data_IF_128976442032
#
_entry.id   IF_128976442032
#
_cell.length_a   1.000
_cell.length_b   1.000
_cell.length_c   1.000
_cell.angle_alpha   90.00
_cell.angle_beta   90.00
_cell.angle_gamma   90.00
#
_symmetry.space_group_name_H-M   'P 1'
#
loop_
_entity.id
_entity.type
_entity.pdbx_description
1 polymer ?
#
# COMPACT_ATOMS: atom_id res chain seq x y z
N UNK A 1 37.93 -32.87 -69.23
CA UNK A 1 38.32 -32.80 -68.21
C UNK A 1 36.95 -31.82 -67.81
N UNK A 2 36.47 -31.89 -67.16
CA UNK A 2 35.08 -31.31 -66.69
C UNK A 2 34.46 -31.13 -64.89
N UNK A 3 35.19 -29.97 -64.53
CA UNK A 3 34.75 -29.60 -63.20
C UNK A 3 33.85 -29.09 -62.61
N UNK A 4 33.05 -30.46 -62.05
CA UNK A 4 31.85 -30.38 -61.27
C UNK A 4 32.48 -29.15 -59.95
N UNK A 5 31.93 -28.16 -60.21
CA UNK A 5 31.71 -27.43 -58.81
C UNK A 5 29.89 -27.46 -57.87
N UNK A 6 30.50 -28.42 -56.85
CA UNK A 6 29.38 -28.54 -56.06
C UNK A 6 29.34 -27.58 -55.13
N UNK A 7 27.93 -26.57 -55.36
CA UNK A 7 27.60 -25.49 -54.65
C UNK A 7 26.76 -26.45 -52.75
N UNK A 8 27.51 -26.19 -51.78
CA UNK A 8 26.63 -26.06 -50.62
C UNK A 8 25.93 -25.08 -49.69
N UNK A 9 24.68 -25.62 -50.18
CA UNK A 9 23.73 -24.33 -49.91
C UNK A 9 23.70 -24.72 -48.15
N UNK A 10 24.41 -23.62 -47.59
CA UNK A 10 24.19 -23.52 -46.03
C UNK A 10 22.76 -23.11 -45.70
N UNK A 11 21.78 -24.00 -45.03
CA UNK A 11 20.80 -23.66 -45.02
C UNK A 11 20.74 -23.45 -43.21
N UNK A 12 20.71 -21.82 -43.07
CA UNK A 12 20.42 -21.19 -41.92
C UNK A 12 19.63 -21.44 -41.17
N UNK A 13 19.37 -22.39 -40.34
CA UNK A 13 18.15 -22.47 -39.37
C UNK A 13 17.89 -21.27 -38.53
N UNK A 14 17.23 -20.30 -38.88
CA UNK A 14 16.47 -19.53 -37.89
C UNK A 14 15.72 -20.35 -37.03
N UNK A 15 16.10 -20.68 -36.09
CA UNK A 15 15.63 -20.89 -34.82
C UNK A 15 14.61 -19.30 -34.32
N UNK A 16 13.39 -19.26 -34.64
CA UNK A 16 12.41 -17.97 -33.86
C UNK A 16 12.62 -18.14 -32.83
N UNK A 17 13.40 -16.75 -32.51
CA UNK A 17 13.62 -15.97 -30.62
C UNK A 17 11.92 -16.01 -30.27
N UNK A 18 11.47 -17.01 -29.73
CA UNK A 18 10.46 -16.87 -29.12
C UNK A 18 10.68 -15.70 -28.22
N UNK A 19 10.23 -14.43 -28.71
CA UNK A 19 9.71 -13.04 -27.36
C UNK A 19 8.96 -13.40 -26.57
N UNK A 20 9.11 -13.88 -25.23
CA UNK A 20 8.65 -13.95 -24.07
C UNK A 20 7.85 -13.04 -24.10
N UNK A 21 6.32 -12.85 -23.76
CA UNK A 21 5.72 -11.79 -23.60
C UNK A 21 5.61 -11.47 -21.96
N UNK A 22 5.52 -10.07 -21.67
CA UNK A 22 5.83 -10.23 -20.24
C UNK A 22 4.64 -10.47 -19.03
N UNK A 23 5.57 -10.79 -18.28
CA UNK A 23 4.12 -11.64 -17.43
C UNK A 23 3.48 -12.80 -17.67
N UNK A 24 3.67 -13.63 -19.35
CA UNK A 24 3.03 -14.73 -19.44
C UNK A 24 2.43 -15.62 -18.38
N UNK A 25 3.19 -15.84 -17.40
CA UNK A 25 3.00 -16.70 -15.52
C UNK A 25 1.56 -16.34 -15.25
N UNK A 26 1.57 -15.17 -15.01
CA UNK A 26 0.75 -14.58 -14.11
C UNK A 26 -0.38 -13.37 -15.09
N UNK A 27 -0.82 -13.35 -16.05
CA UNK A 27 -1.48 -12.38 -16.61
C UNK A 27 -2.95 -11.96 -16.03
N UNK A 28 -3.07 -13.10 -15.66
CA UNK A 28 -4.45 -13.50 -14.63
C UNK A 28 -4.77 -12.67 -13.91
N UNK A 29 -3.46 -11.94 -13.24
CA UNK A 29 -3.46 -10.80 -12.24
C UNK A 29 -3.56 -9.78 -12.56
N UNK A 30 -3.56 -9.29 -14.43
CA UNK A 30 -4.07 -8.38 -14.69
C UNK A 30 -5.60 -8.16 -15.24
N UNK A 31 -6.32 -6.89 -15.30
CA UNK A 31 -8.04 -6.65 -15.80
C UNK A 31 -7.85 -7.12 -17.19
N UNK A 32 -8.47 -7.90 -17.60
CA UNK A 32 -8.90 -8.57 -19.30
C UNK A 32 -7.26 -9.66 -19.51
N UNK A 33 -6.30 -9.08 -19.08
CA UNK A 33 -4.76 -9.88 -19.37
C UNK A 33 -4.09 -9.35 -19.56
N UNK A 34 -4.37 -7.62 -19.40
CA UNK A 34 -3.84 -6.58 -20.59
C UNK A 34 -2.87 -5.96 -19.39
N UNK A 35 -1.41 -6.61 -20.27
CA UNK A 35 -0.49 -5.26 -19.01
C UNK A 35 0.02 -4.06 -19.45
N UNK A 36 -0.06 -3.43 -18.27
CA UNK A 36 0.48 -2.10 -18.86
C UNK A 36 1.42 -1.81 -19.79
N UNK A 37 1.03 -0.76 -20.64
CA UNK A 37 2.66 -0.27 -21.23
C UNK A 37 3.17 0.87 -20.15
N UNK A 38 4.63 0.64 -20.13
CA UNK A 38 5.34 1.85 -19.95
C UNK A 38 6.41 2.03 -20.91
N UNK A 39 7.12 3.80 -20.39
CA UNK A 39 8.11 3.85 -21.38
C UNK A 39 9.84 3.49 -20.82
N UNK A 40 9.35 3.28 -19.18
CA UNK A 40 10.27 2.50 -18.48
C UNK A 40 10.68 0.94 -18.90
N UNK A 41 11.97 0.74 -19.65
CA UNK A 41 12.53 -0.38 -19.60
C UNK A 41 12.63 -1.57 -18.03
N UNK A 42 11.48 -2.69 -17.94
CA UNK A 42 11.76 -3.43 -16.59
C UNK A 42 11.54 -4.88 -16.61
N UNK A 43 12.08 -5.32 -15.71
CA UNK A 43 11.80 -7.19 -15.46
C UNK A 43 10.21 -7.23 -14.91
N UNK A 44 9.96 -8.18 -15.67
CA UNK A 44 8.75 -8.87 -14.97
C UNK A 44 8.99 -9.88 -13.97
N UNK A 45 8.10 -9.83 -12.81
CA UNK A 45 8.26 -11.09 -11.71
C UNK A 45 6.88 -11.43 -11.35
N UNK A 46 7.05 -12.50 -11.74
CA UNK A 46 5.39 -13.34 -10.80
C UNK A 46 5.65 -13.66 -9.81
N UNK A 47 4.36 -13.64 -9.26
CA UNK A 47 4.54 -14.02 -7.45
C UNK A 47 3.34 -14.76 -7.57
N UNK A 48 2.78 -15.60 -6.64
CA UNK A 48 1.64 -15.86 -6.22
C UNK A 48 0.45 -15.34 -6.49
N UNK A 49 0.50 -13.99 -5.70
CA UNK A 49 -0.90 -12.97 -5.64
C UNK A 49 -0.71 -11.83 -5.86
N UNK A 50 0.67 -11.24 -6.92
CA UNK A 50 0.51 -9.94 -7.55
C UNK A 50 2.23 -10.27 -8.48
N UNK A 51 2.27 -9.64 -9.20
CA UNK A 51 3.41 -9.16 -9.98
C UNK A 51 3.98 -8.09 -9.90
N UNK A 52 5.00 -8.01 -10.46
CA UNK A 52 5.90 -6.79 -10.21
C UNK A 52 6.58 -6.45 -11.77
N UNK A 53 6.11 -5.30 -12.07
CA UNK A 53 7.15 -4.46 -13.04
C UNK A 53 8.18 -3.54 -12.66
N UNK A 54 9.45 -4.64 -12.56
CA UNK A 54 10.62 -3.79 -11.53
C UNK A 54 11.63 -3.13 -12.16
N UNK A 55 12.33 -1.69 -11.92
CA UNK A 55 13.55 -0.95 -12.46
C UNK A 55 14.32 -1.37 -12.12
N UNK A 56 15.28 -2.52 -12.91
CA UNK A 56 16.81 -2.14 -12.70
C UNK A 56 17.31 -1.06 -12.31
N UNK A 57 17.22 -0.47 -12.77
CA UNK A 57 18.06 1.04 -12.51
C UNK A 57 17.97 1.93 -11.78
N UNK A 58 16.44 1.90 -10.75
CA UNK A 58 15.80 2.14 -9.54
C UNK A 58 15.81 1.50 -8.47
N UNK A 59 15.99 0.12 -9.30
CA UNK A 59 15.88 -0.89 -7.95
C UNK A 59 14.74 -0.86 -7.10
N UNK A 60 13.98 -0.65 -7.79
CA UNK A 60 12.48 -0.49 -7.13
C UNK A 60 11.50 -1.16 -7.78
N UNK A 61 9.89 -1.06 -7.95
CA UNK A 61 8.63 -1.46 -8.57
C UNK A 61 8.42 -0.07 -9.38
N UNK A 62 8.25 -0.24 -10.71
CA UNK A 62 7.66 0.70 -11.60
C UNK A 62 6.18 0.77 -11.39
N UNK A 63 5.73 -0.88 -11.34
CA UNK A 63 4.43 -0.74 -10.93
C UNK A 63 4.78 -2.12 -9.92
N UNK A 64 3.56 -2.70 -8.92
CA UNK A 64 3.11 -4.15 -8.11
C UNK A 64 1.80 -4.08 -8.59
N UNK A 65 1.14 -4.86 -9.12
CA UNK A 65 -0.15 -5.35 -9.74
C UNK A 65 -0.80 -6.50 -8.18
N UNK A 66 -2.11 -6.38 -8.00
CA UNK A 66 -2.58 -7.32 -6.78
C UNK A 66 -4.00 -7.25 -7.84
N UNK A 67 -4.65 -8.16 -7.62
CA UNK A 67 -5.89 -9.03 -8.07
C UNK A 67 -6.73 -9.59 -6.83
N UNK A 68 -7.23 -8.59 -5.68
CA UNK A 68 -7.97 -8.84 -4.81
C UNK A 68 -9.53 -8.97 -4.93
N UNK A 69 -10.06 -10.30 -3.60
CA UNK A 69 -11.43 -9.85 -3.55
C UNK A 69 -11.75 -10.32 -2.25
N UNK A 70 -12.74 -10.14 -1.87
CA UNK A 70 -13.81 -9.79 -0.68
C UNK A 70 -13.45 -10.97 0.11
N UNK A 71 -13.45 -12.15 -0.44
CA UNK A 71 -12.78 -13.82 -0.07
C UNK A 71 -11.70 -13.25 0.51
N UNK A 72 -10.62 -13.03 -0.19
CA UNK A 72 -9.27 -13.23 0.06
C UNK A 72 -9.05 -12.32 1.42
N UNK A 73 -9.35 -10.79 1.73
CA UNK A 73 -9.13 -10.34 2.30
C UNK A 73 -10.21 -10.41 3.50
N UNK A 74 -11.13 -11.08 3.80
CA UNK A 74 -11.66 -11.62 4.70
C UNK A 74 -11.27 -13.22 5.55
N UNK A 75 -10.44 -13.66 4.85
CA UNK A 75 -9.91 -15.05 4.79
C UNK A 75 -9.12 -14.79 6.53
N UNK A 76 -8.54 -15.96 6.91
CA UNK A 76 -7.63 -16.10 8.30
C UNK A 76 -6.35 -15.64 7.09
N UNK A 77 -5.71 -14.58 7.94
CA UNK A 77 -4.25 -13.70 7.51
C UNK A 77 -3.35 -14.82 8.32
N UNK A 78 -2.19 -15.05 7.44
CA UNK A 78 -0.93 -15.84 8.30
C UNK A 78 -0.19 -14.90 8.94
N UNK A 79 0.52 -15.72 9.77
CA UNK A 79 1.70 -14.61 10.73
C UNK A 79 2.36 -14.14 9.83
N UNK A 80 2.20 -12.55 9.72
CA UNK A 80 3.51 -11.51 9.45
C UNK A 80 4.67 -12.58 9.52
N UNK A 81 5.90 -12.38 8.22
CA UNK A 81 7.13 -13.00 8.02
C UNK A 81 8.40 -11.90 8.64
N UNK A 82 7.97 -10.76 8.33
CA UNK A 82 9.31 -9.79 8.68
C UNK A 82 10.76 -10.51 8.11
N UNK A 83 10.19 -11.43 7.39
CA UNK A 83 11.97 -11.66 7.12
C UNK A 83 12.11 -11.79 5.70
N UNK A 84 12.35 -9.97 5.21
CA UNK A 84 12.86 -9.38 3.60
C UNK A 84 13.83 -10.18 3.70
N UNK A 85 13.81 -10.37 2.48
CA UNK A 85 14.79 -11.09 1.15
C UNK A 85 15.47 -10.44 0.23
N UNK A 86 16.52 -11.05 -0.70
CA UNK A 86 16.85 -10.07 -1.85
C UNK A 86 16.30 -10.92 -2.97
N UNK A 87 15.61 -10.36 -3.86
CA UNK A 87 15.38 -10.89 -5.42
C UNK A 87 16.22 -12.01 -6.06
N UNK A 88 16.20 -13.28 -5.99
CA UNK A 88 17.57 -14.13 -6.62
C UNK A 88 17.13 -14.25 -8.22
N UNK A 89 16.34 -13.69 -8.59
CA UNK A 89 16.02 -13.76 -9.98
C UNK A 89 16.19 -12.97 -10.75
N UNK A 90 16.69 -11.95 -10.21
CA UNK A 90 17.29 -10.63 -10.24
C UNK A 90 18.67 -10.88 -10.71
N UNK A 91 19.34 -10.34 -11.35
CA UNK A 91 21.01 -10.18 -11.81
C UNK A 91 21.63 -9.48 -9.78
N UNK A 92 22.79 -9.85 -9.36
CA UNK A 92 23.34 -9.05 -8.06
C UNK A 92 22.85 -7.86 -8.53
N UNK A 93 23.71 -7.15 -9.48
CA UNK A 93 23.74 -5.50 -10.00
C UNK A 93 22.68 -4.66 -9.62
N UNK A 94 21.47 -5.39 -10.02
CA UNK A 94 19.71 -5.00 -10.50
C UNK A 94 19.17 -4.83 -9.07
N UNK A 95 19.63 -5.70 -8.07
CA UNK A 95 18.92 -6.01 -6.79
C UNK A 95 19.04 -4.77 -6.16
N UNK A 96 18.22 -4.68 -5.41
CA UNK A 96 18.28 -3.96 -3.79
C UNK A 96 18.84 -4.68 -2.93
N UNK A 97 19.40 -4.47 -1.86
CA UNK A 97 19.95 -5.09 -0.54
C UNK A 97 19.32 -4.52 0.50
N UNK A 98 19.63 -5.93 1.40
CA UNK A 98 19.18 -5.34 2.98
C UNK A 98 20.28 -4.37 3.56
N UNK A 99 21.47 -4.29 3.21
CA UNK A 99 22.56 -3.58 3.44
C UNK A 99 22.22 -1.85 3.35
N UNK A 100 21.19 -2.18 1.43
CA UNK A 100 20.90 -0.42 1.28
C UNK A 100 19.95 0.47 2.06
N UNK A 101 18.86 -0.45 2.85
CA UNK A 101 17.96 -0.06 3.94
C UNK A 101 18.44 0.29 5.15
N UNK A 102 19.58 -0.46 5.33
CA UNK A 102 20.01 -0.33 6.97
C UNK A 102 20.57 1.09 7.66
N UNK A 103 20.03 1.72 8.44
CA UNK A 103 20.65 2.96 8.72
C UNK A 103 20.15 3.97 7.68
N UNK A 104 18.79 3.85 6.21
CA UNK A 104 19.15 4.81 5.04
C UNK A 104 17.98 6.05 6.21
N UNK A 105 17.41 5.70 6.80
CA UNK A 105 16.53 6.60 7.56
C UNK A 105 15.16 6.60 6.70
N UNK A 106 15.07 5.53 5.88
CA UNK A 106 14.29 5.14 5.11
C UNK A 106 13.37 3.93 5.73
N UNK A 107 12.12 3.22 5.60
CA UNK A 107 11.28 2.03 5.64
C UNK A 107 11.48 1.33 4.16
N UNK A 108 11.32 0.04 4.55
CA UNK A 108 10.92 -1.00 3.42
C UNK A 108 9.62 -1.02 3.06
N UNK A 109 9.11 0.44 2.52
CA UNK A 109 7.79 0.41 1.95
C UNK A 109 7.40 -0.53 1.20
N UNK A 110 6.38 -1.41 1.09
CA UNK A 110 5.60 -2.11 0.49
C UNK A 110 4.61 -1.94 -0.90
N UNK A 111 4.77 -2.44 -1.59
CA UNK A 111 3.86 -2.08 -2.71
C UNK A 111 2.78 -3.16 -2.87
N UNK A 112 3.22 -4.27 -2.63
CA UNK A 112 1.81 -5.51 -2.72
C UNK A 112 1.74 -5.78 -0.42
N UNK A 113 1.30 -5.04 -0.07
CA UNK A 113 1.35 -5.38 1.25
C UNK A 113 0.93 -6.54 2.24
N UNK A 114 1.90 -6.56 3.22
CA UNK A 114 1.37 -8.17 3.69
C UNK A 114 0.07 -8.36 4.26
N UNK A 115 -0.45 -6.98 4.46
CA UNK A 115 -1.79 -7.29 4.99
C UNK A 115 -2.83 -8.05 3.79
N UNK A 116 -2.73 -7.59 2.70
CA UNK A 116 -3.02 -8.47 1.43
C UNK A 116 -2.79 -9.97 1.33
N UNK A 117 -2.06 -10.49 1.59
CA UNK A 117 -1.68 -11.96 1.46
C UNK A 117 -2.56 -12.92 2.22
N UNK A 118 -3.58 -13.56 1.96
CA UNK A 118 -4.23 -14.72 2.27
C UNK A 118 -3.32 -15.82 3.05
N UNK A 119 -2.13 -16.44 2.19
CA UNK A 119 -1.93 -17.90 2.40
C UNK A 119 -0.16 -17.56 2.86
N UNK A 120 0.69 -18.29 3.77
CA UNK A 120 1.71 -18.38 4.26
C UNK A 120 3.37 -18.18 2.77
N UNK A 121 2.75 -18.03 2.03
CA UNK A 121 3.45 -18.81 0.57
C UNK A 121 3.78 -16.91 0.43
N UNK A 122 2.47 -16.54 -0.32
CA UNK A 122 2.33 -14.28 -0.58
C UNK A 122 2.52 -14.21 0.08
N UNK A 123 2.54 -14.40 1.68
CA UNK A 123 2.81 -13.30 2.72
C UNK A 123 4.55 -13.08 2.60
N UNK A 124 5.38 -14.57 2.56
CA UNK A 124 6.51 -15.00 2.42
C UNK A 124 7.17 -13.90 1.30
N UNK A 125 6.91 -14.12 0.08
CA UNK A 125 6.93 -13.63 -1.38
C UNK A 125 6.59 -12.10 -1.25
N UNK A 126 5.49 -11.62 -0.08
CA UNK A 126 5.64 -10.33 -0.21
C UNK A 126 6.72 -9.25 0.34
N UNK A 127 7.81 -10.13 1.06
CA UNK A 127 8.54 -9.54 1.83
C UNK A 127 10.19 -9.53 0.79
N UNK A 128 10.12 -9.85 -0.31
CA UNK A 128 11.38 -9.35 -1.27
C UNK A 128 11.40 -8.11 -1.39
N UNK A 129 12.38 -8.05 -1.40
CA UNK A 129 13.12 -6.41 -1.15
C UNK A 129 12.65 -5.80 -3.10
N UNK A 130 12.36 -6.88 -4.18
CA UNK A 130 12.30 -6.60 -5.26
C UNK A 130 10.25 -5.53 -5.19
N UNK A 131 9.63 -6.06 -4.37
CA UNK A 131 8.50 -5.45 -3.92
C UNK A 131 8.59 -3.92 -2.81
N UNK A 132 10.00 -3.57 -2.69
CA UNK A 132 9.95 -2.27 -2.19
C UNK A 132 10.34 -1.56 -2.57
N UNK A 133 10.40 0.05 -1.93
CA UNK A 133 10.63 1.23 -2.06
C UNK A 133 11.08 1.85 -0.99
N UNK A 134 11.86 2.52 -1.21
CA UNK A 134 12.52 3.64 0.17
C UNK A 134 10.89 4.76 0.46
N UNK A 135 10.71 4.51 1.66
CA UNK A 135 9.54 4.91 2.05
C UNK A 135 9.80 5.60 2.77
N UNK A 136 9.03 6.83 3.35
CA UNK A 136 9.39 7.94 4.29
C UNK A 136 8.91 7.27 5.53
N UNK A 137 9.57 6.84 6.76
CA UNK A 137 8.65 6.10 7.95
C UNK A 137 7.82 6.76 8.28
N UNK A 138 7.35 7.78 8.78
CA UNK A 138 5.61 8.65 9.00
C UNK A 138 4.75 8.45 7.78
N UNK A 139 5.20 8.47 6.62
CA UNK A 139 4.30 8.48 6.05
C UNK A 139 3.56 6.77 5.83
N UNK A 140 5.10 5.85 5.66
CA UNK A 140 4.56 4.58 5.43
C UNK A 140 3.66 3.79 6.95
N UNK A 141 4.49 4.02 7.92
CA UNK A 141 3.59 3.92 9.40
C UNK A 141 2.40 4.59 9.76
N UNK A 142 2.27 6.19 8.86
CA UNK A 142 0.61 6.62 8.99
C UNK A 142 -0.21 6.73 8.08
N UNK A 143 0.18 7.77 7.13
CA UNK A 143 -1.25 8.21 5.95
C UNK A 143 -0.97 7.04 5.16
N UNK A 144 -0.03 6.58 4.66
CA UNK A 144 -0.17 5.24 4.02
C UNK A 144 -1.08 3.91 4.16
N UNK A 145 -0.23 3.70 5.08
CA UNK A 145 -1.19 2.39 6.05
C UNK A 145 -2.57 2.69 6.42
N UNK A 146 -3.04 4.06 6.75
CA UNK A 146 -4.15 4.45 7.52
C UNK A 146 -5.16 4.97 6.51
N UNK A 147 -4.72 5.52 5.45
CA UNK A 147 -5.00 6.82 4.57
C UNK A 147 -5.59 5.97 3.00
N UNK A 148 -4.67 5.04 2.56
CA UNK A 148 -4.46 4.65 1.55
C UNK A 148 -4.65 3.10 1.80
N UNK A 149 -4.12 2.35 2.19
CA UNK A 149 -4.02 0.76 2.42
C UNK A 149 -5.62 0.49 3.26
N UNK A 150 -5.76 0.94 4.31
CA UNK A 150 -7.03 0.33 4.67
C UNK A 150 -8.16 0.62 4.61
N UNK A 151 -8.63 1.98 3.65
CA UNK A 151 -9.38 2.20 3.02
C UNK A 151 -9.50 1.57 1.77
N UNK A 152 -8.72 1.06 0.47
CA UNK A 152 -8.82 0.07 0.08
C UNK A 152 -9.13 -0.97 0.11
N UNK A 153 -8.70 -1.70 1.26
CA UNK A 153 -9.11 -3.06 1.80
C UNK A 153 -10.63 -2.84 2.17
N UNK A 154 -10.82 -1.63 3.03
CA UNK A 154 -12.48 -1.99 3.30
C UNK A 154 -13.13 -1.35 1.96
N UNK A 155 -12.84 -0.93 0.83
CA UNK A 155 -13.63 -0.61 -0.42
C UNK A 155 -13.83 -1.98 -0.78
N UNK A 156 -13.06 -3.17 -1.07
CA UNK A 156 -12.61 -4.15 -1.81
C UNK A 156 -13.71 -5.04 -0.54
N UNK A 157 -13.30 -5.33 0.77
CA UNK A 157 -14.47 -5.75 1.74
C UNK A 157 -15.88 -5.92 1.41
N UNK A 158 -16.00 -4.72 0.76
CA UNK A 158 -17.73 -4.36 0.10
C UNK A 158 -18.19 -4.24 -1.04
N UNK A 159 -17.13 -4.54 -1.69
CA UNK A 159 -17.26 -5.23 -3.41
C UNK A 159 -17.64 -6.27 -3.79
N UNK A 160 -18.88 -6.69 -4.74
CA UNK A 160 -18.65 -7.97 -5.19
C UNK A 160 -17.92 -7.94 -6.71
N UNK A 161 -16.84 -9.43 -6.25
CA UNK A 161 -15.75 -10.19 -7.27
C UNK A 161 -14.48 -9.35 -6.76
N UNK A 162 -13.76 -9.29 -8.28
CA UNK A 162 -12.14 -8.84 -8.30
C UNK A 162 -11.99 -7.20 -8.29
N UNK A 163 -10.81 -6.76 -7.70
CA UNK A 163 -10.65 -5.43 -7.78
C UNK A 163 -9.08 -5.74 -7.77
N UNK A 164 -8.87 -4.74 -8.93
CA UNK A 164 -7.45 -4.72 -9.26
C UNK A 164 -6.69 -3.35 -9.17
N UNK A 165 -5.23 -3.83 -8.04
CA UNK A 165 -4.72 -2.41 -7.22
C UNK A 165 -3.11 -2.58 -7.62
N UNK A 166 -2.95 -1.21 -8.53
CA UNK A 166 -1.70 -0.79 -9.01
C UNK A 166 -0.76 0.07 -8.15
N UNK A 167 0.59 -0.68 -7.23
CA UNK A 167 1.16 0.16 -6.56
C UNK A 167 2.35 0.21 -7.16
N UNK A 168 2.76 1.52 -7.09
CA UNK A 168 4.11 2.20 -7.74
C UNK A 168 4.45 3.52 -6.91
N UNK A 169 5.62 3.78 -8.05
CA UNK A 169 6.13 5.29 -6.95
C UNK A 169 6.75 5.59 -8.31
N UNK A 170 7.15 7.07 -8.09
CA UNK A 170 7.69 7.61 -9.49
C UNK A 170 8.91 9.02 -8.78
N UNK A 171 9.56 10.19 -9.46
CA UNK A 171 10.38 11.01 -9.37
C UNK A 171 11.38 10.43 -8.63
N UNK A 172 12.59 11.19 -8.22
CA UNK A 172 13.77 11.15 -7.89
C UNK A 172 14.22 11.85 -6.50
N UNK A 173 14.43 11.43 -5.51
CA UNK A 173 14.89 12.70 -4.51
C UNK A 173 16.00 12.28 -3.97
N UNK A 174 16.28 11.40 -4.37
CA UNK A 174 17.88 10.83 -4.26
C UNK A 174 17.54 9.43 -4.16
N UNK A 175 18.81 8.68 -3.14
CA UNK A 175 19.03 7.28 -3.40
C UNK A 175 19.67 6.69 -2.22
N UNK A 176 19.51 5.89 -1.45
CA UNK A 176 19.77 4.66 -0.48
C UNK A 176 20.97 3.91 -0.78
N UNK A 177 21.95 3.67 0.25
CA UNK A 177 22.96 2.58 0.44
C UNK A 177 23.49 2.92 -0.62
N UNK A 178 24.72 1.81 -0.60
CA UNK A 178 25.93 1.26 -2.11
C UNK A 178 25.39 0.93 -3.09
N UNK A 179 23.83 0.08 -3.24
CA UNK A 179 23.29 0.06 -4.67
C UNK A 179 22.74 0.96 -5.30
N UNK A 180 22.38 2.55 -4.26
CA UNK A 180 21.68 3.32 -4.76
C UNK A 180 20.41 3.14 -5.44
N UNK A 181 19.46 2.74 -4.85
CA UNK A 181 18.09 2.48 -4.28
C UNK A 181 17.64 3.68 -4.57
N UNK A 182 16.79 4.16 -5.59
CA UNK A 182 16.18 5.43 -5.82
C UNK A 182 15.20 6.00 -4.32
N UNK A 183 15.57 6.68 -4.21
CA UNK A 183 14.02 7.34 -3.19
C UNK A 183 12.76 7.95 -3.80
N UNK A 184 11.53 7.44 -4.25
CA UNK A 184 10.79 8.44 -4.59
C UNK A 184 10.28 9.50 -4.79
N UNK A 185 10.04 10.19 -5.16
CA UNK A 185 9.46 11.71 -4.45
C UNK A 185 7.83 11.56 -4.46
N UNK A 186 7.23 9.89 -4.90
CA UNK A 186 5.90 10.11 -4.92
C UNK A 186 5.29 8.98 -4.89
N UNK A 187 4.01 8.40 -4.01
CA UNK A 187 3.32 7.41 -4.21
C UNK A 187 2.11 7.52 -4.70
N UNK A 188 1.75 6.28 -5.66
CA UNK A 188 0.27 6.02 -5.80
C UNK A 188 0.25 4.74 -5.33
N UNK A 189 -1.41 4.98 -5.33
CA UNK A 189 -2.19 3.42 -5.97
C UNK A 189 -3.36 3.68 -6.46
N UNK A 190 -3.37 2.78 -7.52
CA UNK A 190 -4.52 2.90 -8.12
C UNK A 190 -5.61 1.36 -8.02
N UNK A 191 -6.51 2.01 -7.51
CA UNK A 191 -7.45 1.11 -7.40
C UNK A 191 -8.55 1.06 -8.69
N UNK A 192 -8.85 -0.03 -8.88
CA UNK A 192 -9.86 -0.40 -10.44
C UNK A 192 -11.08 -1.45 -9.75
N UNK A 193 -11.96 -1.24 -10.07
CA UNK A 193 -13.32 -1.69 -9.68
C UNK A 193 -13.79 -2.17 -11.28
N UNK A 194 -13.61 -3.36 -12.05
CA UNK A 194 -14.04 -3.17 -13.50
C UNK A 194 -15.88 -3.32 -13.36
N UNK A 195 -16.40 -4.05 -11.92
CA UNK A 195 -17.96 -4.34 -12.54
C UNK A 195 -18.51 -2.94 -12.00
N UNK A 196 -18.00 -1.94 -11.71
CA UNK A 196 -18.73 -0.26 -12.17
C UNK A 196 -17.93 0.24 -13.34
N UNK A 197 -16.86 -0.30 -13.99
CA UNK A 197 -16.25 0.14 -14.64
C UNK A 197 -15.36 1.49 -14.53
N UNK A 198 -14.99 1.63 -13.20
CA UNK A 198 -14.16 3.41 -12.17
C UNK A 198 -13.32 2.41 -11.66
N UNK A 199 -12.08 3.49 -12.22
CA UNK A 199 -10.65 3.86 -11.42
C UNK A 199 -10.60 5.22 -11.22
N UNK A 200 -9.67 5.18 -9.96
CA UNK A 200 -8.93 5.88 -8.66
C UNK A 200 -8.00 5.80 -8.25
N UNK A 201 -7.13 7.04 -8.18
CA UNK A 201 -5.45 6.80 -7.67
C UNK A 201 -5.30 7.56 -6.38
N UNK A 202 -4.78 6.79 -5.38
CA UNK A 202 -4.23 7.87 -4.47
C UNK A 202 -3.18 8.63 -4.87
N UNK A 203 -2.23 9.46 -4.64
CA UNK A 203 -1.47 10.46 -5.07
C UNK A 203 -0.47 11.33 -3.51
N UNK A 204 0.49 10.58 -3.37
CA UNK A 204 1.16 10.71 -1.94
C UNK A 204 2.54 11.54 -2.13
N UNK A 205 2.59 12.45 -1.71
CA UNK A 205 4.69 13.26 -1.20
C UNK A 205 5.12 12.07 -0.25
N UNK A 206 6.32 11.35 -0.87
CA UNK A 206 7.27 10.48 -0.30
C UNK A 206 7.62 10.88 1.27
N UNK A 207 7.15 11.80 1.69
CA UNK A 207 8.29 12.78 3.04
C UNK A 207 7.22 12.28 4.47
N UNK A 208 7.97 12.47 5.55
CA UNK A 208 7.43 12.65 7.17
C UNK A 208 6.17 13.34 7.14
N UNK A 209 6.30 14.48 6.00
CA UNK A 209 5.00 15.48 6.40
C UNK A 209 4.15 15.61 5.44
N UNK A 210 3.89 14.52 4.84
CA UNK A 210 3.00 14.31 3.45
C UNK A 210 1.41 14.20 4.12
N UNK A 211 0.74 14.85 3.69
CA UNK A 211 -0.69 15.04 3.79
C UNK A 211 -1.37 14.52 2.52
N UNK A 212 -2.73 14.61 3.24
CA UNK A 212 -3.82 13.43 2.06
C UNK A 212 -4.22 14.40 1.52
N UNK A 213 -4.56 13.77 0.04
CA UNK A 213 -4.81 15.11 -0.85
C UNK A 213 -6.11 14.40 -1.39
N UNK A 214 -7.53 14.36 -1.75
CA UNK A 214 -7.97 13.65 -2.47
C UNK A 214 -7.48 12.78 -3.64
N UNK A 215 -7.99 11.59 -4.07
CA UNK A 215 -7.78 10.65 -5.64
C UNK A 215 -7.83 11.34 -6.00
N UNK A 216 -6.91 11.14 -7.02
CA UNK A 216 -7.11 12.02 -8.56
C UNK A 216 -7.69 11.17 -9.61
N UNK A 217 -7.75 11.43 -10.85
CA UNK A 217 -8.57 10.14 -11.67
C UNK A 217 -7.40 9.68 -12.35
N UNK A 218 -8.07 8.70 -13.00
CA UNK A 218 -6.84 7.71 -14.18
C UNK A 218 -6.26 8.33 -15.02
N UNK A 219 -6.43 9.42 -15.30
CA UNK A 219 -6.21 10.14 -16.66
C UNK A 219 -4.89 10.93 -16.33
N UNK A 220 -5.14 11.29 -15.07
CA UNK A 220 -3.93 12.53 -14.42
C UNK A 220 -2.84 11.23 -13.80
N UNK A 221 -3.13 10.16 -13.71
CA UNK A 221 -2.07 9.28 -13.03
C UNK A 221 -1.39 8.81 -14.73
N UNK A 222 -1.96 8.95 -15.64
CA UNK A 222 -1.56 8.06 -16.55
C UNK A 222 -0.39 9.71 -17.28
N UNK A 223 -1.10 10.56 -16.67
CA UNK A 223 0.11 11.80 -17.22
C UNK A 223 1.41 11.95 -16.19
N UNK A 224 1.07 11.77 -15.38
CA UNK A 224 1.58 11.80 -14.24
C UNK A 224 3.03 11.02 -13.91
N UNK A 225 2.71 9.66 -14.29
CA UNK A 225 3.24 8.32 -14.14
C UNK A 225 4.06 7.69 -16.02
N UNK A 226 3.60 8.41 -16.48
CA UNK A 226 4.01 8.35 -18.08
C UNK A 226 3.45 5.88 -18.09
N UNK A 227 2.69 6.00 -17.69
CA UNK A 227 2.19 4.54 -17.74
C UNK A 227 0.78 4.58 -17.63
N UNK A 228 0.21 3.76 -19.26
CA UNK A 228 -0.53 3.00 -19.70
C UNK A 228 -1.29 2.10 -19.05
N UNK A 229 -2.51 1.94 -18.45
CA UNK A 229 -2.86 0.86 -17.62
C UNK A 229 -4.16 -0.08 -18.56
N UNK A 230 -4.31 0.84 -19.68
CA UNK A 230 -5.54 -0.46 -20.17
C UNK A 230 -6.44 -0.61 -19.36
N UNK A 231 -7.18 0.15 -18.41
CA UNK A 231 -8.54 -0.01 -17.92
C UNK A 231 -9.56 0.63 -18.78
N UNK A 232 -10.34 -0.34 -19.30
CA UNK A 232 -11.66 0.12 -19.43
C UNK A 232 -12.73 0.86 -18.70
N UNK A 233 -12.50 2.51 -18.58
CA UNK A 233 -13.27 2.81 -17.34
C UNK A 233 -14.23 3.81 -18.34
N UNK A 234 -15.56 3.90 -17.76
CA UNK A 234 -15.95 4.80 -18.23
C UNK A 234 -16.14 6.18 -17.87
N UNK A 235 -15.83 7.15 -19.25
CA UNK A 235 -15.67 8.57 -19.71
C UNK A 235 -14.52 8.88 -18.59
N UNK A 236 -14.70 10.31 -18.58
CA UNK A 236 -13.75 10.90 -17.19
C UNK A 236 -14.58 10.49 -16.09
N UNK A 237 -14.13 9.55 -15.02
CA UNK A 237 -14.53 9.03 -14.07
C UNK A 237 -13.78 10.34 -13.14
N UNK A 238 -14.18 11.35 -13.28
CA UNK A 238 -14.32 12.32 -11.82
C UNK A 238 -14.75 11.24 -10.96
N UNK A 239 -14.53 10.78 -10.04
CA UNK A 239 -14.89 9.98 -8.96
C UNK A 239 -15.47 11.56 -8.07
N UNK A 240 -16.91 11.36 -8.60
CA UNK A 240 -17.51 12.31 -7.72
C UNK A 240 -17.93 11.52 -6.38
N UNK A 241 -17.18 12.22 -5.35
CA UNK A 241 -16.94 12.07 -3.86
C UNK A 241 -17.71 11.00 -3.60
N UNK A 242 -17.81 9.51 -3.88
CA UNK A 242 -18.54 9.00 -3.81
C UNK A 242 -17.67 7.29 -3.16
N UNK A 243 -16.37 7.63 -3.69
CA UNK A 243 -15.30 7.01 -2.76
C UNK A 243 -15.55 7.20 -1.29
N UNK A 244 -15.75 6.37 -0.36
CA UNK A 244 -15.75 6.54 0.72
C UNK A 244 -14.38 7.30 1.96
N UNK A 245 -13.89 8.60 1.23
CA UNK A 245 -12.68 8.63 1.50
C UNK A 245 -13.56 9.91 2.80
N UNK A 246 -13.32 9.61 3.53
CA UNK A 246 -14.01 9.82 4.83
C UNK A 246 -14.24 8.04 5.67
N UNK A 247 -13.81 8.02 6.64
CA UNK A 247 -14.75 7.85 8.27
C UNK A 247 -15.01 10.02 7.81
N UNK A 248 -16.23 10.05 7.32
CA UNK A 248 -16.70 10.84 7.87
C UNK A 248 -17.55 11.16 9.32
N UNK A 249 -17.04 12.39 9.70
CA UNK A 249 -17.25 12.20 11.13
C UNK A 249 -18.59 12.20 11.32
N UNK A 250 -19.67 11.98 10.17
CA UNK A 250 -20.87 12.04 10.51
C UNK A 250 -21.93 11.34 9.83
N UNK A 251 -21.31 9.95 9.53
CA UNK A 251 -22.47 8.89 9.86
C UNK A 251 -22.50 8.31 11.83
N UNK A 252 -23.05 8.49 12.23
CA UNK A 252 -23.18 7.59 13.54
C UNK A 252 -24.02 6.48 13.10
N UNK A 253 -22.88 5.77 13.08
CA UNK A 253 -22.87 4.22 13.32
C UNK A 253 -24.07 3.96 14.83
N UNK A 254 -25.02 4.00 14.39
CA UNK A 254 -26.33 3.74 15.86
C UNK A 254 -25.37 3.36 16.77
N UNK A 255 -24.91 3.25 17.85
CA UNK A 255 -24.76 2.21 19.03
C UNK A 255 -23.38 1.70 18.70
N UNK A 256 -22.11 2.39 17.69
CA UNK A 256 -21.41 1.28 17.38
C UNK A 256 -20.00 2.34 18.16
N UNK A 257 -18.71 1.22 18.49
CA UNK A 257 -18.09 1.65 19.20
C UNK A 257 -16.36 1.81 17.89
N UNK A 258 -15.82 3.01 18.19
CA UNK A 258 -14.81 3.74 16.95
C UNK A 258 -13.75 3.37 17.91
N UNK A 259 -12.34 3.32 17.36
CA UNK A 259 -11.22 4.04 18.00
C UNK A 259 -10.46 5.09 17.18
N UNK A 260 -10.09 5.57 18.30
CA UNK A 260 -9.25 6.90 17.61
C UNK A 260 -7.74 6.71 18.22
N UNK A 261 -6.62 6.69 17.10
CA UNK A 261 -5.18 6.45 17.85
C UNK A 261 -4.52 7.08 17.63
N UNK A 262 -3.60 7.55 18.76
CA UNK A 262 -3.11 8.33 19.24
C UNK A 262 -0.96 7.83 19.39
N UNK A 263 -0.23 8.42 18.54
CA UNK A 263 1.48 7.97 18.80
C UNK A 263 1.85 9.51 19.48
N UNK A 264 1.25 10.11 19.41
CA UNK A 264 1.75 11.13 20.21
C UNK A 264 0.78 12.24 20.51
N UNK A 265 0.58 12.90 21.56
CA UNK A 265 0.08 14.61 21.88
C UNK A 265 -0.59 15.20 20.88
N UNK A 266 -1.81 14.97 20.30
CA UNK A 266 -2.25 16.17 18.99
C UNK A 266 -3.54 16.51 19.52
N UNK A 267 -3.17 18.27 19.90
CA UNK A 267 -4.11 18.82 20.64
C UNK A 267 -5.53 19.05 19.87
N UNK A 268 -5.30 19.43 18.14
CA UNK A 268 -6.34 19.80 17.63
C UNK A 268 -7.54 18.44 17.12
N UNK A 269 -7.11 17.14 17.77
CA UNK A 269 -7.49 15.76 17.30
C UNK A 269 -8.22 15.32 18.50
N UNK A 270 -7.71 16.17 19.85
CA UNK A 270 -8.21 15.74 20.99
C UNK A 270 -9.75 16.81 20.56
N UNK A 271 -9.77 18.20 20.60
CA UNK A 271 -10.41 18.97 20.32
C UNK A 271 -11.38 18.77 19.29
N UNK A 272 -11.66 17.69 18.15
CA UNK A 272 -12.14 17.36 17.22
C UNK A 272 -13.10 16.27 17.79
N UNK A 273 -12.31 15.51 19.06
CA UNK A 273 -13.18 14.58 19.79
C UNK A 273 -14.37 15.83 20.77
N UNK A 274 -13.45 16.26 21.50
CA UNK A 274 -14.53 17.18 22.55
C UNK A 274 -15.61 17.64 21.92
N UNK A 275 -15.45 18.54 20.47
CA UNK A 275 -16.46 19.57 19.96
C UNK A 275 -17.31 17.95 19.81
N UNK A 276 -16.88 16.79 19.17
CA UNK A 276 -18.29 15.70 19.13
C UNK A 276 -18.95 15.64 19.92
N UNK A 277 -18.44 15.50 21.47
CA UNK A 277 -19.26 15.35 22.71
C UNK A 277 -19.85 16.43 22.86
N UNK A 278 -19.51 17.20 22.85
CA UNK A 278 -20.18 18.85 23.12
C UNK A 278 -21.51 18.68 22.35
N UNK A 279 -21.65 18.33 20.59
CA UNK A 279 -22.66 17.88 19.99
C UNK A 279 -23.15 16.68 20.27
N UNK A 280 -23.21 16.26 21.48
CA UNK A 280 -23.78 15.21 21.55
C UNK A 280 -23.82 13.90 20.80
N UNK A 281 -22.66 13.70 20.10
CA UNK A 281 -23.12 12.81 19.39
C UNK A 281 -22.28 11.09 20.07
N UNK A 282 -21.46 11.37 21.11
CA UNK A 282 -20.43 11.19 21.87
C UNK A 282 -21.23 10.46 23.21
N UNK A 283 -21.57 8.92 23.25
CA UNK A 283 -22.19 8.43 24.62
C UNK A 283 -21.15 8.24 25.99
N UNK A 284 -19.93 7.62 25.51
CA UNK A 284 -18.63 6.86 26.60
C UNK A 284 -17.65 7.35 25.76
N UNK A 285 -16.52 7.90 26.31
CA UNK A 285 -15.24 7.35 26.15
C UNK A 285 -14.42 6.21 26.91
N UNK A 286 -13.41 5.56 26.06
CA UNK A 286 -12.32 4.88 27.13
C UNK A 286 -11.61 4.94 26.53
N UNK A 287 -10.42 4.90 27.37
CA UNK A 287 -8.64 5.28 27.34
C UNK A 287 -8.07 4.29 27.15
N UNK A 288 -7.45 3.47 26.62
CA UNK A 288 -6.67 2.01 26.61
C UNK A 288 -4.78 2.84 26.00
N UNK A 289 -3.83 1.94 26.85
CA UNK A 289 -2.35 2.34 26.70
C UNK A 289 -2.22 1.09 27.35
N UNK A 290 -0.64 1.15 26.60
CA UNK A 290 -0.01 -0.06 26.88
C UNK A 290 1.00 0.44 28.21
N UNK A 291 2.41 1.06 27.58
CA UNK A 291 3.13 1.78 28.07
C UNK A 291 3.01 3.25 28.03
N UNK A 292 2.70 3.91 27.54
CA UNK A 292 2.73 5.77 27.33
C UNK A 292 1.26 6.56 28.03
N UNK A 293 1.50 5.59 29.54
CA UNK A 293 0.42 6.20 30.44
C UNK A 293 0.31 7.49 30.50
N UNK A 294 1.46 8.48 30.25
CA UNK A 294 1.49 10.19 30.39
C UNK A 294 0.83 10.44 29.22
N UNK A 295 1.13 10.18 27.75
CA UNK A 295 -0.15 10.29 26.82
C UNK A 295 -1.37 10.04 26.73
N UNK A 296 -2.02 8.64 27.52
CA UNK A 296 -3.19 8.47 28.00
C UNK A 296 -3.55 9.53 29.18
N UNK A 297 -2.85 10.00 30.05
CA UNK A 297 -3.44 10.90 31.01
C UNK A 297 -3.23 12.64 30.53
N UNK A 298 -2.41 12.93 29.29
CA UNK A 298 -2.65 14.01 29.06
C UNK A 298 -3.97 14.56 27.95
N UNK A 299 -4.01 13.47 27.20
CA UNK A 299 -5.27 13.62 26.47
C UNK A 299 -6.85 13.21 27.32
N UNK A 300 -6.85 12.61 28.50
CA UNK A 300 -7.97 12.17 29.47
C UNK A 300 -8.36 13.79 29.82
N UNK A 301 -7.09 14.43 30.29
CA UNK A 301 -7.28 15.88 31.24
C UNK A 301 -7.35 16.96 30.16
N UNK A 302 -7.34 16.78 28.74
CA UNK A 302 -7.84 17.84 27.88
C UNK A 302 -9.14 17.36 27.79
N UNK A 303 -9.91 16.34 27.49
CA UNK A 303 -11.01 15.67 27.27
C UNK A 303 -11.93 16.00 28.77
N UNK A 304 -11.70 16.16 30.13
CA UNK A 304 -12.05 16.24 31.15
C UNK A 304 -12.39 17.59 31.49
N UNK A 305 -11.71 18.72 31.31
CA UNK A 305 -11.65 20.43 31.31
C UNK A 305 -12.34 20.63 29.97
N UNK A 306 -13.12 20.07 29.33
CA UNK A 306 -13.51 20.63 28.43
C UNK A 306 -14.77 19.65 28.04
N UNK A 307 -15.11 18.65 28.85
CA UNK A 307 -16.11 17.94 28.26
C UNK A 307 -16.89 17.29 29.81
N UNK A 308 -18.36 17.39 29.41
CA UNK A 308 -19.26 16.18 30.48
C UNK A 308 -19.04 14.92 30.77
N UNK A 309 -18.14 14.88 29.67
CA UNK A 309 -18.17 12.96 29.99
C UNK A 309 -16.59 12.76 30.98
N UNK A 310 -16.65 11.86 31.33
CA UNK A 310 -15.36 11.47 31.78
C UNK A 310 -14.54 10.21 31.25
N UNK A 311 -13.08 10.21 30.92
CA UNK A 311 -13.16 9.03 30.51
C UNK A 311 -12.71 8.03 31.48
N UNK A 312 -12.74 7.03 30.87
CA UNK A 312 -12.06 5.56 31.90
C UNK A 312 -11.00 5.44 31.17
N UNK A 313 -9.95 4.98 32.17
CA UNK A 313 -8.48 4.99 31.92
C UNK A 313 -8.51 3.40 32.23
N UNK A 314 -8.12 2.52 31.08
CA UNK A 314 -7.59 0.86 31.61
C UNK A 314 -6.57 0.51 30.74
N UNK A 315 -5.79 0.19 31.67
CA UNK A 315 -3.87 -0.66 30.99
C UNK A 315 -4.69 -1.92 30.49
N UNK A 316 -4.18 -1.61 28.77
CA UNK A 316 -4.21 -3.24 28.44
C UNK A 316 -3.38 -3.73 28.83
N UNK A 317 -3.49 -4.92 29.05
CA UNK A 317 -2.35 -6.01 29.08
C UNK A 317 -3.12 -7.21 28.06
N UNK A 318 -2.86 -7.01 27.12
CA UNK A 318 -2.84 -8.51 26.02
C UNK A 318 -1.86 -9.50 26.29
N UNK A 319 -1.82 -10.45 27.14
CA UNK A 319 -0.80 -11.30 26.98
C UNK A 319 0.03 -12.02 26.06
N UNK A 320 -0.99 -11.97 25.25
CA UNK A 320 -0.36 -12.94 23.93
C UNK A 320 -0.34 -12.73 22.58
N UNK A 321 -0.56 -10.80 21.96
CA UNK A 321 -0.45 -10.58 20.72
C UNK A 321 0.85 -9.99 20.72
N UNK A 322 2.01 -10.58 19.54
CA UNK A 322 3.56 -9.81 19.14
C UNK A 322 3.11 -8.27 18.66
N UNK A 323 2.59 -7.80 19.81
CA UNK A 323 2.69 -6.67 18.96
C UNK A 323 3.92 -5.86 18.67
N UNK A 324 4.23 -4.73 17.52
CA UNK A 324 5.43 -4.59 17.36
C UNK A 324 5.20 -3.24 18.31
N UNK A 325 6.87 -2.70 18.21
CA UNK A 325 6.74 -2.25 19.53
C UNK A 325 6.74 -0.85 19.50
N UNK A 326 6.49 -0.29 18.21
CA UNK A 326 5.28 1.21 18.40
C UNK A 326 4.23 1.15 18.73
N UNK A 327 3.46 0.17 19.19
CA UNK A 327 1.99 -0.17 18.96
C UNK A 327 1.66 -0.02 20.68
N UNK A 328 2.87 -0.66 21.18
CA UNK A 328 3.03 -0.24 23.12
C UNK A 328 3.27 1.13 23.23
N UNK A 329 3.39 1.84 22.31
CA UNK A 329 3.57 3.25 22.77
C UNK A 329 2.41 4.00 22.56
N UNK A 330 1.53 3.77 21.82
CA UNK A 330 -0.33 4.03 21.34
C UNK A 330 -0.85 4.05 22.14
N UNK A 331 -1.90 5.30 22.25
CA UNK A 331 -3.16 5.45 23.04
C UNK A 331 -3.95 5.15 21.95
N UNK A 332 -4.91 4.74 22.30
CA UNK A 332 -6.32 4.14 21.83
C UNK A 332 -7.50 4.78 22.64
N UNK A 333 -7.99 5.91 22.26
CA UNK A 333 -9.03 6.51 22.31
C UNK A 333 -10.64 5.72 22.20
N UNK A 334 -10.96 4.80 22.87
CA UNK A 334 -12.48 4.27 22.42
C UNK A 334 -13.50 4.93 22.51
N UNK A 335 -14.20 5.41 21.45
CA UNK A 335 -15.32 6.10 21.07
C UNK A 335 -16.89 5.11 21.10
N UNK A 336 -17.71 5.43 22.20
CA UNK A 336 -18.98 5.05 21.90
C UNK A 336 -20.20 6.15 21.38
N UNK A 337 -20.55 5.92 20.20
CA UNK A 337 -21.43 6.92 20.06
C UNK A 337 -22.87 6.70 20.45
N UNK A 338 -23.57 8.04 19.98
CA UNK A 338 -25.04 7.52 20.54
C UNK A 338 -25.62 6.81 20.08
#
# INVERSE_FOLDING_TARGET
MKLFRTFISLLALLAPLSAYALFDECKELFPNQQVPTSQQIGRDLCFDSFAIYYSPTDKKPIYTVEKLSREQLLAPHPRRSNQFYEEARLPFSERSLLSDYRGSGYDRGHNAPAGDMSNERSMAQSFSLANMMPQARQNNQGIWAKNVEEPTRLYIKRTAGDVYVFTGSTGNSGSIGKGRVTIPSHLYKLVYDPNKKQAWAYWVENTNEASMSPPITYQDLMQKTGIDFHLPVNGDSHVSQQIPIEPKPNKVLMGGWYPVFFDNFAPAKVDQLIKSIQEGRVASIQIQYDRNRELAQKIATQIQTQSPIIPSQVQSSPPDSPTVTYERNRVTVIVRSK
#
